data_IF_346183866268
#
_entry.id   IF_346183866268
#
_cell.length_a   1.000
_cell.length_b   1.000
_cell.length_c   1.000
_cell.angle_alpha   90.00
_cell.angle_beta   90.00
_cell.angle_gamma   90.00
#
_symmetry.space_group_name_H-M   'P 1'
#
loop_
_entity.id
_entity.type
_entity.pdbx_description
1 polymer ?
#
# COMPACT_ATOMS: atom_id res chain seq x y z
N UNK A 1 -36.19 -7.10 39.93
CA UNK A 1 -34.78 -6.90 40.47
C UNK A 1 -33.76 -7.40 39.23
N UNK A 2 -33.63 -6.16 38.27
CA UNK A 2 -32.65 -6.91 37.39
C UNK A 2 -31.49 -6.87 37.89
N UNK A 3 -30.88 -7.94 37.19
CA UNK A 3 -29.88 -8.39 36.81
C UNK A 3 -28.59 -7.98 36.07
N UNK A 4 -28.26 -6.38 36.45
CA UNK A 4 -26.82 -6.07 35.59
C UNK A 4 -25.84 -7.53 35.26
N UNK A 5 -25.87 -8.54 34.45
CA UNK A 5 -24.65 -9.21 34.08
C UNK A 5 -23.37 -8.61 33.60
N UNK A 6 -22.72 -8.11 34.56
CA UNK A 6 -21.81 -7.40 34.10
C UNK A 6 -21.16 -8.06 33.06
N UNK A 7 -20.27 -8.50 31.85
CA UNK A 7 -19.69 -9.13 31.25
C UNK A 7 -18.30 -9.47 31.56
N UNK A 8 -17.67 -10.67 32.04
CA UNK A 8 -16.64 -11.22 32.42
C UNK A 8 -15.75 -10.55 31.09
N UNK A 9 -15.17 -9.89 31.41
CA UNK A 9 -13.71 -9.30 31.06
C UNK A 9 -13.06 -10.29 30.31
N UNK A 10 -12.41 -10.46 29.26
CA UNK A 10 -11.34 -11.26 29.03
C UNK A 10 -10.02 -11.68 29.96
N UNK A 11 -9.49 -12.09 30.00
CA UNK A 11 -8.06 -11.66 30.85
C UNK A 11 -6.73 -10.92 29.99
N UNK A 12 -6.38 -9.99 31.26
CA UNK A 12 -5.28 -8.98 30.30
C UNK A 12 -4.37 -9.19 31.03
N UNK A 13 -3.13 -9.97 29.97
CA UNK A 13 -1.98 -9.83 30.01
C UNK A 13 -1.00 -8.43 29.88
N UNK A 14 -0.57 -8.80 31.10
CA UNK A 14 0.99 -7.71 31.24
C UNK A 14 2.23 -7.43 31.42
N UNK A 15 3.18 -6.98 30.75
CA UNK A 15 4.43 -7.76 30.45
C UNK A 15 5.38 -6.14 30.31
N UNK A 16 6.39 -5.93 31.27
CA UNK A 16 7.57 -4.85 31.32
C UNK A 16 8.28 -4.87 30.12
N UNK A 17 8.66 -4.04 29.21
CA UNK A 17 9.89 -3.98 27.91
C UNK A 17 10.44 -3.66 28.29
N UNK A 18 11.95 -4.55 27.46
CA UNK A 18 13.25 -4.04 27.59
C UNK A 18 13.63 -3.30 25.84
N UNK A 19 14.45 -3.28 25.90
CA UNK A 19 14.97 -2.45 24.44
C UNK A 19 15.24 -3.93 23.67
N UNK A 20 14.77 -4.28 22.48
CA UNK A 20 14.68 -5.49 21.92
C UNK A 20 13.76 -6.55 21.98
N UNK A 21 12.86 -6.08 22.62
CA UNK A 21 11.63 -7.23 22.82
C UNK A 21 10.77 -6.40 21.82
N UNK A 22 9.89 -7.80 21.52
CA UNK A 22 9.16 -8.10 20.29
C UNK A 22 8.00 -8.53 20.53
N UNK A 23 6.92 -8.42 19.75
CA UNK A 23 5.13 -9.20 19.78
C UNK A 23 5.27 -9.84 18.58
N UNK A 24 4.46 -11.07 18.70
CA UNK A 24 4.42 -12.20 17.32
C UNK A 24 2.60 -12.48 18.03
N UNK A 25 1.81 -12.32 16.98
CA UNK A 25 0.84 -12.84 17.16
C UNK A 25 0.33 -13.80 15.98
N UNK A 26 0.03 -15.21 16.40
CA UNK A 26 -0.87 -15.69 15.12
C UNK A 26 -1.94 -16.25 15.69
N UNK A 27 -2.83 -16.87 14.36
CA UNK A 27 -3.64 -17.40 14.72
C UNK A 27 -5.06 -17.33 13.28
N UNK A 28 -5.66 -18.30 13.28
CA UNK A 28 -6.90 -18.61 12.44
C UNK A 28 -7.54 -16.78 12.04
N UNK A 29 -8.94 -16.26 12.85
CA UNK A 29 -9.39 -15.03 12.33
C UNK A 29 -9.14 -14.34 14.16
N UNK A 30 -9.01 -13.07 13.53
CA UNK A 30 -9.13 -12.50 15.11
C UNK A 30 -9.26 -10.16 14.72
N UNK A 31 -9.90 -9.77 15.40
CA UNK A 31 -9.66 -8.72 15.61
C UNK A 31 -8.60 -8.11 16.57
N UNK A 32 -7.63 -7.67 15.98
CA UNK A 32 -6.66 -6.65 16.27
C UNK A 32 -6.17 -5.54 16.62
N UNK A 33 -6.55 -4.78 17.67
CA UNK A 33 -6.39 -3.05 17.63
C UNK A 33 -5.05 -3.24 18.67
N UNK A 34 -4.46 -2.40 18.08
CA UNK A 34 -2.53 -1.71 18.56
C UNK A 34 -2.46 -0.27 19.10
N UNK A 35 -2.68 -0.17 20.33
CA UNK A 35 -2.92 1.36 20.49
C UNK A 35 -1.47 1.74 21.27
N UNK A 36 -0.23 2.95 20.84
CA UNK A 36 0.57 3.16 21.22
C UNK A 36 0.04 4.32 22.29
N UNK A 37 0.66 3.45 23.78
CA UNK A 37 0.06 5.01 24.67
C UNK A 37 1.70 5.25 24.93
N UNK A 38 1.70 6.86 24.80
CA UNK A 38 2.94 7.64 25.40
C UNK A 38 2.94 7.64 26.80
N UNK A 39 4.43 7.47 27.23
CA UNK A 39 5.20 7.22 28.60
C UNK A 39 4.99 5.90 29.11
N UNK A 40 4.10 5.07 28.54
CA UNK A 40 4.11 3.41 29.13
C UNK A 40 5.35 2.94 28.81
N UNK A 41 6.11 1.96 29.97
CA UNK A 41 6.99 1.08 30.12
C UNK A 41 6.50 -0.33 29.70
N UNK A 42 5.42 -0.22 29.68
CA UNK A 42 5.03 -1.87 29.26
C UNK A 42 3.94 -2.29 28.02
N UNK A 43 3.59 -3.31 27.76
CA UNK A 43 3.10 -3.91 26.33
C UNK A 43 1.52 -4.68 27.73
N UNK A 44 0.73 -4.15 27.53
CA UNK A 44 -0.95 -4.73 27.62
C UNK A 44 -1.69 -5.11 26.80
N UNK A 45 -2.03 -6.64 26.72
CA UNK A 45 -2.59 -7.64 26.03
C UNK A 45 -4.09 -8.13 26.81
N UNK A 46 -5.01 -7.47 25.70
CA UNK A 46 -6.44 -7.70 26.52
C UNK A 46 -7.25 -9.09 25.57
N UNK A 47 -8.12 -9.73 25.87
CA UNK A 47 -8.91 -10.54 25.03
C UNK A 47 -8.07 -11.95 25.05
N UNK A 48 -7.43 -11.88 26.33
CA UNK A 48 -6.46 -13.39 25.98
C UNK A 48 -7.01 -13.94 26.87
N UNK A 49 -6.48 -15.55 26.75
CA UNK A 49 -6.52 -16.31 28.04
C UNK A 49 -5.27 -16.94 28.69
N UNK A 50 -4.90 -17.06 29.96
CA UNK A 50 -3.60 -18.07 30.31
C UNK A 50 -3.54 -19.36 30.27
N UNK A 51 -4.77 -20.42 30.11
CA UNK A 51 -4.90 -21.55 29.91
C UNK A 51 -6.03 -21.59 28.45
N UNK A 52 -6.22 -21.79 27.38
CA UNK A 52 -7.02 -21.22 26.30
C UNK A 52 -7.75 -22.83 26.02
N UNK A 53 -8.96 -22.78 26.31
CA UNK A 53 -9.59 -23.78 25.36
C UNK A 53 -9.67 -23.48 23.91
N UNK A 54 -9.77 -24.53 23.00
CA UNK A 54 -9.59 -25.13 21.67
C UNK A 54 -10.16 -23.73 20.97
N UNK A 55 -9.07 -22.64 20.15
CA UNK A 55 -9.44 -21.91 19.50
C UNK A 55 -9.40 -20.40 20.51
N UNK A 56 -8.72 -20.15 21.38
CA UNK A 56 -8.56 -19.32 22.56
C UNK A 56 -7.54 -18.62 22.19
N UNK A 57 -7.30 -17.33 22.27
CA UNK A 57 -5.85 -16.95 22.21
C UNK A 57 -5.11 -16.65 23.57
N UNK A 58 -3.88 -17.17 23.54
CA UNK A 58 -2.95 -17.40 24.61
C UNK A 58 -1.55 -16.94 24.62
N UNK A 59 -1.00 -15.94 26.14
CA UNK A 59 0.15 -15.32 25.92
C UNK A 59 1.12 -15.68 26.63
N UNK A 60 1.99 -15.88 26.41
CA UNK A 60 3.62 -16.72 26.68
C UNK A 60 4.57 -15.48 26.15
N UNK A 61 5.50 -15.32 27.21
CA UNK A 61 6.46 -14.49 27.25
C UNK A 61 7.75 -15.94 27.46
N UNK A 62 8.48 -15.81 25.81
CA UNK A 62 9.65 -16.35 26.35
C UNK A 62 11.11 -15.67 25.68
N UNK A 63 12.38 -15.13 26.41
CA UNK A 63 12.84 -14.59 26.36
C UNK A 63 12.42 -13.14 25.81
N UNK A 64 13.26 -12.35 24.80
CA UNK A 64 12.36 -11.18 24.05
C UNK A 64 11.74 -11.20 23.69
N UNK A 65 10.46 -12.40 23.33
CA UNK A 65 9.38 -12.48 22.57
C UNK A 65 8.11 -12.44 23.51
N UNK A 66 7.06 -11.60 22.96
CA UNK A 66 6.18 -12.13 23.50
C UNK A 66 5.03 -12.19 22.68
N UNK A 67 4.80 -13.98 23.00
CA UNK A 67 3.87 -14.75 21.59
C UNK A 67 2.61 -14.79 22.30
N UNK A 68 1.59 -14.35 21.16
CA UNK A 68 -0.01 -14.62 21.03
C UNK A 68 -0.26 -15.53 20.36
N UNK A 69 -0.74 -16.77 20.31
CA UNK A 69 -0.94 -17.74 19.61
C UNK A 69 -2.52 -18.46 19.92
N UNK A 70 -3.12 -18.49 18.70
CA UNK A 70 -4.47 -19.56 19.18
C UNK A 70 -4.11 -20.55 19.40
N UNK A 71 -5.37 -21.50 20.46
CA UNK A 71 -5.04 -22.84 20.75
C UNK A 71 -5.34 -23.71 19.36
N UNK A 72 -4.86 -24.42 18.68
CA UNK A 72 -5.68 -25.09 17.76
C UNK A 72 -6.64 -25.85 17.86
N UNK A 73 -7.69 -26.12 16.61
CA UNK A 73 -9.13 -27.24 16.78
C UNK A 73 -8.31 -28.45 16.80
N UNK A 74 -8.37 -29.22 17.84
CA UNK A 74 -7.63 -30.60 17.91
C UNK A 74 -8.47 -31.93 16.92
N UNK A 75 -9.53 -31.55 15.98
CA UNK A 75 -10.21 -32.11 15.47
C UNK A 75 -10.56 -31.63 13.82
N UNK A 76 -10.19 -32.69 13.05
CA UNK A 76 -11.21 -32.16 11.56
C UNK A 76 -12.63 -31.64 11.72
N UNK A 77 -13.32 -32.47 12.12
CA UNK A 77 -14.48 -32.23 12.54
C UNK A 77 -15.05 -31.00 12.77
N UNK A 78 -14.18 -30.51 14.10
CA UNK A 78 -14.57 -28.74 14.51
C UNK A 78 -14.21 -28.02 13.89
N UNK A 79 -12.93 -28.26 12.95
CA UNK A 79 -12.42 -27.78 12.18
C UNK A 79 -13.97 -27.10 10.86
N UNK A 80 -14.34 -28.35 10.39
CA UNK A 80 -15.31 -27.95 9.60
C UNK A 80 -16.72 -27.46 10.04
N UNK A 81 -16.66 -27.53 11.38
CA UNK A 81 -18.17 -26.79 11.74
C UNK A 81 -17.41 -25.65 12.28
N UNK A 82 -16.08 -25.19 11.96
CA UNK A 82 -15.89 -23.56 12.58
C UNK A 82 -15.65 -22.86 11.81
N UNK A 83 -14.82 -23.36 10.18
CA UNK A 83 -14.24 -22.21 9.47
C UNK A 83 -16.14 -21.43 8.43
N UNK A 84 -17.08 -22.07 8.72
CA UNK A 84 -18.21 -21.46 8.08
C UNK A 84 -18.57 -20.09 8.70
N UNK A 85 -18.08 -20.45 10.02
CA UNK A 85 -18.83 -19.54 11.36
C UNK A 85 -17.69 -18.42 11.43
N UNK A 86 -16.31 -18.59 11.52
CA UNK A 86 -15.09 -17.81 11.69
C UNK A 86 -15.28 -16.25 11.69
N UNK A 87 -15.76 -16.00 10.77
CA UNK A 87 -16.20 -14.79 10.05
C UNK A 87 -17.13 -14.05 11.61
N UNK A 88 -18.05 -14.91 11.58
CA UNK A 88 -18.64 -14.46 12.55
C UNK A 88 -18.68 -14.12 14.20
N UNK A 89 -17.40 -15.17 14.74
CA UNK A 89 -16.78 -15.30 15.76
C UNK A 89 -15.68 -14.99 15.97
N UNK A 90 -15.11 -13.30 15.10
CA UNK A 90 -13.95 -13.06 15.91
C UNK A 90 -13.47 -12.89 16.94
N UNK A 91 -12.14 -13.19 17.68
CA UNK A 91 -12.08 -12.46 18.36
C UNK A 91 -11.50 -11.27 18.28
N UNK A 92 -11.86 -10.53 19.72
CA UNK A 92 -11.20 -9.23 19.85
C UNK A 92 -9.81 -9.05 20.94
N UNK A 93 -8.63 -8.91 20.10
CA UNK A 93 -7.34 -8.45 21.05
C UNK A 93 -6.76 -7.14 21.11
N UNK A 94 -6.82 -6.77 22.15
CA UNK A 94 -6.31 -5.23 22.35
C UNK A 94 -4.86 -4.92 22.82
N UNK A 95 -3.95 -4.54 22.15
CA UNK A 95 -2.60 -4.31 22.40
C UNK A 95 -2.07 -3.25 22.44
N UNK A 96 -1.87 -2.26 23.56
CA UNK A 96 -1.58 -1.24 24.16
C UNK A 96 -0.37 -1.14 24.61
N UNK A 97 0.27 -0.04 24.57
CA UNK A 97 1.19 0.69 25.58
C UNK A 97 2.61 0.78 24.95
N UNK A 98 3.70 0.63 25.68
CA UNK A 98 4.44 1.36 24.58
C UNK A 98 5.19 0.13 23.42
N UNK A 99 5.33 1.29 22.39
CA UNK A 99 5.29 0.68 20.66
C UNK A 99 6.37 -0.28 21.00
N UNK A 100 6.34 -1.42 20.51
CA UNK A 100 7.45 -2.47 20.24
C UNK A 100 7.67 -3.20 19.03
N UNK A 101 8.10 -3.54 18.00
CA UNK A 101 8.35 -4.07 16.76
C UNK A 101 7.07 -5.40 17.33
N UNK A 102 5.85 -5.50 16.21
CA UNK A 102 4.87 -6.39 15.79
C UNK A 102 4.99 -7.47 14.67
N UNK A 103 4.93 -8.35 14.70
CA UNK A 103 4.48 -9.24 13.40
C UNK A 103 3.20 -9.68 14.14
N UNK A 104 2.08 -9.76 13.07
CA UNK A 104 0.83 -10.49 12.78
C UNK A 104 0.48 -11.24 11.66
N UNK A 105 -0.07 -12.36 11.50
CA UNK A 105 -0.35 -13.35 11.00
C UNK A 105 -1.34 -13.67 11.03
N UNK A 106 -2.54 -13.48 10.28
CA UNK A 106 -3.58 -14.24 10.42
C UNK A 106 -4.19 -14.57 9.16
N UNK A 107 -4.97 -15.73 9.29
CA UNK A 107 -5.93 -15.93 8.07
C UNK A 107 -6.40 -15.32 7.53
N UNK A 108 -7.97 -14.29 8.62
CA UNK A 108 -8.87 -13.66 8.64
C UNK A 108 -8.63 -12.46 9.69
N UNK A 109 -9.63 -11.41 9.63
CA UNK A 109 -9.86 -10.90 10.48
C UNK A 109 -9.56 -8.75 10.26
N UNK A 110 -9.37 -8.15 11.07
CA UNK A 110 -8.93 -7.19 10.75
C UNK A 110 -7.50 -7.05 11.98
N UNK A 111 -6.62 -5.69 11.59
CA UNK A 111 -5.89 -5.42 12.16
C UNK A 111 -5.70 -3.83 11.83
N UNK A 112 -6.00 -3.11 13.32
CA UNK A 112 -5.99 -1.45 12.94
C UNK A 112 -4.40 -1.61 14.16
N UNK A 113 -4.03 -0.54 13.84
CA UNK A 113 -2.89 0.33 14.62
C UNK A 113 -3.16 1.74 14.53
N UNK A 114 -2.83 1.84 15.36
CA UNK A 114 -3.04 3.56 15.93
C UNK A 114 -2.01 4.23 16.67
N UNK A 115 -1.29 5.07 16.14
CA UNK A 115 0.28 5.74 16.57
C UNK A 115 0.90 4.57 16.72
N UNK A 116 0.63 3.76 16.28
CA UNK A 116 2.27 2.88 16.37
C UNK A 116 3.44 2.81 16.27
N UNK A 117 4.50 3.37 16.76
CA UNK A 117 5.91 4.26 16.74
C UNK A 117 6.66 2.99 15.69
N UNK A 118 6.66 1.73 16.37
CA UNK A 118 7.88 1.03 16.13
C UNK A 118 7.18 -0.09 14.58
N UNK A 119 8.48 -0.82 13.93
CA UNK A 119 7.86 -1.33 13.05
C UNK A 119 6.79 -2.58 12.84
N UNK A 120 6.31 -2.83 12.33
CA UNK A 120 5.20 -3.55 12.34
C UNK A 120 4.68 -3.87 10.79
N UNK A 121 4.78 -5.75 10.65
CA UNK A 121 4.64 -6.38 9.87
C UNK A 121 3.07 -7.20 10.14
N UNK A 122 2.53 -7.29 8.91
CA UNK A 122 0.81 -7.37 8.96
C UNK A 122 1.42 -8.70 7.81
N UNK A 123 0.55 -10.29 8.20
CA UNK A 123 0.01 -10.73 6.79
C UNK A 123 -1.23 -11.40 7.92
N UNK A 124 -1.90 -11.11 6.08
CA UNK A 124 -3.40 -11.76 6.27
C UNK A 124 -3.74 -12.25 5.01
N UNK A 125 -4.12 -13.89 5.23
CA UNK A 125 -4.78 -14.45 3.65
C UNK A 125 -6.13 -13.33 3.46
N UNK A 126 -7.15 -13.25 4.02
CA UNK A 126 -8.14 -11.95 4.00
C UNK A 126 -8.77 -11.38 4.99
N UNK A 127 -8.88 -9.84 4.97
CA UNK A 127 -9.05 -9.24 5.76
C UNK A 127 -9.16 -7.82 5.30
N UNK A 128 -8.38 -7.17 6.32
CA UNK A 128 -8.37 -5.43 6.68
C UNK A 128 -7.29 -4.88 7.40
N UNK A 129 -6.36 -4.06 6.78
CA UNK A 129 -5.26 -3.76 7.84
C UNK A 129 -5.44 -2.33 7.37
N UNK A 130 -5.37 -1.56 8.53
CA UNK A 130 -4.76 -0.23 8.80
C UNK A 130 -3.95 0.49 9.71
N UNK A 131 -3.66 1.29 9.40
CA UNK A 131 -2.63 2.03 10.07
C UNK A 131 -3.14 3.74 10.12
N UNK A 132 -3.00 4.40 11.08
CA UNK A 132 -2.75 5.58 11.25
C UNK A 132 -1.98 6.37 11.97
N UNK A 133 -1.66 7.59 11.88
CA UNK A 133 -0.40 8.56 12.79
C UNK A 133 0.73 7.44 13.40
N UNK A 134 1.23 6.91 12.23
CA UNK A 134 2.30 6.05 13.14
C UNK A 134 3.67 6.25 12.33
N UNK A 135 4.79 5.64 13.14
CA UNK A 135 6.20 5.81 12.54
C UNK A 135 6.99 4.18 12.53
N UNK A 136 7.75 4.42 12.07
CA UNK A 136 8.61 3.14 11.51
C UNK A 136 8.25 2.77 10.46
N UNK A 137 9.16 1.00 10.28
CA UNK A 137 8.20 0.82 8.71
C UNK A 137 7.42 -0.68 8.76
N UNK A 138 6.75 -0.01 8.16
CA UNK A 138 5.44 -0.65 8.13
C UNK A 138 5.50 -2.13 6.70
N UNK A 139 5.07 -3.21 6.93
CA UNK A 139 5.94 -4.25 6.09
C UNK A 139 4.20 -5.20 6.19
N UNK A 140 3.06 -4.79 5.13
CA UNK A 140 1.65 -5.09 4.70
C UNK A 140 1.53 -6.27 3.52
N UNK A 141 1.17 -7.30 4.04
CA UNK A 141 0.66 -8.15 2.98
C UNK A 141 -0.70 -8.97 3.06
N UNK A 142 -1.91 -8.31 2.37
CA UNK A 142 -2.76 -8.51 2.64
C UNK A 142 -3.00 -9.21 1.23
N UNK A 143 -3.69 -10.70 1.03
CA UNK A 143 -3.71 -11.62 -0.01
C UNK A 143 -5.32 -10.66 -0.64
N UNK A 144 -6.58 -10.87 0.45
CA UNK A 144 -7.66 -10.37 -0.18
C UNK A 144 -8.18 -9.27 0.61
N UNK A 145 -8.64 -8.48 0.26
CA UNK A 145 -9.37 -6.96 0.56
C UNK A 145 -8.80 -5.87 1.03
N UNK A 146 -8.64 -5.05 1.91
CA UNK A 146 -8.58 -3.81 2.51
C UNK A 146 -7.06 -3.36 3.03
N UNK A 147 -5.96 -2.78 2.80
CA UNK A 147 -4.77 -1.80 3.05
C UNK A 147 -5.25 -0.11 3.23
N UNK A 148 -5.22 -0.07 4.02
CA UNK A 148 -5.24 1.49 4.58
C UNK A 148 -3.80 2.08 5.51
N UNK A 149 -3.02 2.96 5.23
CA UNK A 149 -2.00 3.88 5.51
C UNK A 149 -2.44 4.97 5.75
N UNK A 150 -2.51 5.82 6.23
CA UNK A 150 -2.76 7.24 6.70
C UNK A 150 -1.71 7.84 7.92
N UNK A 151 -1.11 9.17 7.78
CA UNK A 151 -0.31 9.97 8.31
C UNK A 151 0.50 9.14 9.01
N UNK A 152 1.76 8.73 7.98
CA UNK A 152 2.55 8.13 8.49
C UNK A 152 4.21 8.19 8.26
N UNK A 153 4.89 8.46 9.18
CA UNK A 153 6.57 8.39 8.57
C UNK A 153 7.32 7.34 8.91
N UNK A 154 7.85 7.01 7.96
CA UNK A 154 8.56 6.03 7.88
C UNK A 154 8.46 5.23 6.11
N UNK A 155 9.13 4.34 5.97
CA UNK A 155 9.44 3.36 5.06
C UNK A 155 7.67 2.49 5.14
N UNK A 156 7.14 2.20 3.95
CA UNK A 156 5.93 1.39 3.98
C UNK A 156 6.06 0.36 2.37
N UNK A 157 6.27 -0.69 3.22
CA UNK A 157 6.05 -1.89 2.23
C UNK A 157 4.86 -2.61 2.02
N UNK A 158 3.77 -2.50 0.83
CA UNK A 158 2.32 -3.12 0.98
C UNK A 158 2.29 -3.90 -0.42
N UNK A 159 1.84 -4.57 0.05
CA UNK A 159 1.89 -6.26 -1.11
C UNK A 159 0.77 -6.19 -1.17
N UNK A 160 -0.95 -6.63 -1.95
CA UNK A 160 -1.32 -7.08 -1.92
C UNK A 160 -2.12 -8.08 -3.39
N UNK A 161 -2.93 -9.00 -3.45
CA UNK A 161 -3.23 -9.47 -4.49
C UNK A 161 -4.49 -9.21 -5.04
N UNK A 162 -5.50 -9.40 -4.61
CA UNK A 162 -6.72 -8.62 -4.89
C UNK A 162 -7.49 -7.18 -4.09
N UNK A 163 -7.85 -6.82 -3.75
CA UNK A 163 -8.97 -5.62 -3.50
C UNK A 163 -8.41 -4.27 -3.21
N UNK A 164 -7.88 -3.08 -2.10
CA UNK A 164 -8.22 -1.77 -2.09
C UNK A 164 -7.35 -1.58 -1.00
N UNK A 165 -6.06 -0.93 -1.69
CA UNK A 165 -4.92 -0.22 -1.69
C UNK A 165 -5.11 1.74 -1.10
N UNK A 166 -4.87 1.96 0.20
CA UNK A 166 -5.39 3.61 0.41
C UNK A 166 -4.03 3.73 0.89
N UNK A 167 -2.94 4.69 0.78
CA UNK A 167 -1.80 5.03 1.10
C UNK A 167 -2.09 6.87 1.00
N UNK A 168 -2.46 7.32 2.26
CA UNK A 168 -2.55 8.63 2.08
C UNK A 168 -0.98 9.49 3.69
N UNK A 169 -0.83 10.64 3.13
CA UNK A 169 -0.25 11.54 3.99
C UNK A 169 1.36 10.85 4.47
N UNK A 170 1.81 9.90 3.48
CA UNK A 170 3.24 9.34 4.11
C UNK A 170 4.43 10.04 3.47
N UNK A 171 5.41 10.28 4.74
CA UNK A 171 6.45 10.90 4.79
C UNK A 171 7.75 9.68 4.65
N UNK A 172 8.04 9.34 3.33
CA UNK A 172 8.97 8.20 3.50
C UNK A 172 9.11 7.54 2.01
N UNK A 173 9.57 6.12 1.70
CA UNK A 173 9.88 5.21 1.13
C UNK A 173 8.69 4.53 0.81
N UNK A 174 8.39 4.27 -0.41
CA UNK A 174 6.79 3.04 -0.48
C UNK A 174 6.99 2.14 -1.90
N UNK A 175 7.10 1.24 -1.22
CA UNK A 175 6.79 0.18 -2.46
C UNK A 175 5.81 -0.76 -2.31
N UNK A 176 4.73 -0.34 -3.36
CA UNK A 176 3.80 -0.63 -3.41
C UNK A 176 3.20 -1.81 -4.62
N UNK A 177 2.37 -2.87 -4.32
CA UNK A 177 2.42 -3.59 -5.35
C UNK A 177 0.61 -4.40 -5.16
N UNK A 178 0.13 -3.82 -6.58
CA UNK A 178 -1.43 -4.73 -6.40
C UNK A 178 -1.59 -5.34 -7.62
N UNK A 179 -2.42 -6.29 -7.48
CA UNK A 179 -2.01 -7.46 -8.53
C UNK A 179 -3.65 -7.26 -9.10
N UNK A 180 -4.54 -6.61 -8.62
CA UNK A 180 -5.98 -6.97 -8.77
C UNK A 180 -6.80 -5.98 -7.86
N UNK A 181 -8.05 -4.72 -8.27
CA UNK A 181 -8.30 -4.20 -7.79
C UNK A 181 -7.65 -2.35 -7.85
N UNK A 182 -7.96 -1.81 -6.64
CA UNK A 182 -8.13 -0.26 -6.65
C UNK A 182 -6.52 0.05 -5.73
N UNK A 183 -5.76 0.93 -6.17
CA UNK A 183 -4.62 1.52 -5.38
C UNK A 183 -4.84 2.66 -5.44
N UNK A 184 -4.75 3.83 -4.34
CA UNK A 184 -4.74 5.47 -4.07
C UNK A 184 -3.96 5.50 -3.41
N UNK A 185 -3.00 6.40 -4.26
CA UNK A 185 -2.13 6.83 -3.36
C UNK A 185 -2.02 8.61 -2.49
N UNK A 186 -2.18 9.41 -1.77
CA UNK A 186 -2.63 10.93 -2.01
C UNK A 186 -1.68 10.95 -0.84
N UNK A 187 -0.51 12.33 -1.44
CA UNK A 187 0.08 13.23 -0.79
C UNK A 187 1.39 12.85 -0.15
N UNK A 188 2.13 11.84 -1.04
CA UNK A 188 3.08 10.82 -0.65
C UNK A 188 4.02 11.44 -0.97
N UNK A 189 5.90 11.91 0.04
CA UNK A 189 7.13 12.34 -0.04
C UNK A 189 7.62 11.10 -0.26
N UNK A 190 8.83 10.87 -1.27
CA UNK A 190 9.63 10.08 -1.01
C UNK A 190 10.07 9.89 -2.26
N UNK A 191 10.57 8.26 -2.43
CA UNK A 191 10.87 7.60 -3.64
C UNK A 191 9.65 6.33 -3.39
N UNK A 192 9.18 5.90 -4.49
CA UNK A 192 8.19 5.31 -4.68
C UNK A 192 7.49 4.11 -5.61
N UNK A 193 8.34 3.16 -5.59
CA UNK A 193 8.05 1.96 -6.45
C UNK A 193 6.42 1.47 -6.86
N UNK A 194 5.77 1.34 -7.72
CA UNK A 194 4.65 1.27 -8.10
C UNK A 194 4.50 -0.23 -8.99
N UNK A 195 3.58 -1.19 -8.49
CA UNK A 195 3.59 -1.89 -9.25
C UNK A 195 1.93 -2.82 -9.67
N UNK A 196 1.32 -2.42 -10.84
CA UNK A 196 0.30 -3.04 -10.83
C UNK A 196 0.12 -3.58 -12.11
N UNK A 197 -0.60 -5.20 -11.64
CA UNK A 197 -1.05 -5.52 -13.18
C UNK A 197 -2.26 -5.42 -13.72
N UNK A 198 -3.35 -6.01 -13.02
CA UNK A 198 -4.85 -6.24 -13.16
C UNK A 198 -5.61 -4.74 -12.19
N UNK A 199 -4.52 -3.95 -12.05
CA UNK A 199 -5.04 -2.58 -10.81
C UNK A 199 -5.23 -1.69 -11.41
N UNK A 200 -6.67 -0.81 -10.70
CA UNK A 200 -6.28 0.67 -11.36
C UNK A 200 -5.69 1.44 -10.15
N UNK A 201 -4.62 2.10 -11.04
CA UNK A 201 -3.27 3.01 -9.65
C UNK A 201 -4.17 4.22 -9.95
N UNK A 202 -3.80 5.16 -8.89
CA UNK A 202 -3.57 6.27 -9.24
C UNK A 202 -3.16 7.04 -7.88
N UNK A 203 -2.53 7.84 -8.51
CA UNK A 203 -1.61 8.76 -7.37
C UNK A 203 -1.82 10.01 -7.74
N UNK A 204 -2.17 10.83 -6.95
CA UNK A 204 -2.69 12.45 -6.16
C UNK A 204 -2.09 13.03 -5.69
N UNK A 205 -1.59 13.89 -5.76
CA UNK A 205 -0.70 15.06 -5.20
C UNK A 205 0.84 14.27 -4.25
N UNK A 206 2.12 14.88 -4.71
CA UNK A 206 2.97 14.23 -4.28
C UNK A 206 4.31 14.75 -4.73
N UNK A 207 4.92 14.51 -4.03
CA UNK A 207 7.00 14.81 -3.85
C UNK A 207 7.84 14.14 -4.11
N UNK A 208 8.98 13.96 -5.47
CA UNK A 208 10.15 12.70 -5.12
C UNK A 208 10.33 12.16 -6.70
N UNK A 209 9.76 11.12 -6.53
CA UNK A 209 10.63 9.86 -7.36
C UNK A 209 9.22 9.21 -7.43
N UNK A 210 8.59 9.13 -8.66
CA UNK A 210 8.21 7.72 -8.89
C UNK A 210 8.47 6.42 -9.92
N UNK A 211 8.95 5.15 -9.91
CA UNK A 211 8.87 4.33 -10.44
C UNK A 211 7.76 3.24 -10.67
N UNK A 212 7.29 2.93 -11.92
CA UNK A 212 6.16 2.17 -11.92
C UNK A 212 6.52 1.52 -12.92
N UNK A 213 5.36 0.10 -12.65
CA UNK A 213 5.37 -0.83 -13.46
C UNK A 213 4.20 -0.70 -13.52
N UNK A 214 3.19 -0.79 -15.07
CA UNK A 214 1.77 -0.83 -15.05
C UNK A 214 1.65 -2.43 -16.53
N UNK A 215 1.03 -3.00 -15.73
CA UNK A 215 0.36 -4.37 -16.43
C UNK A 215 -0.56 -4.36 -17.78
N UNK A 216 -2.10 -4.63 -17.55
CA UNK A 216 -3.14 -4.29 -18.48
C UNK A 216 -4.07 -3.29 -17.39
N UNK A 217 -4.00 -2.70 -16.36
CA UNK A 217 -4.44 -1.78 -15.71
C UNK A 217 -4.37 -0.54 -15.99
N UNK A 218 -4.93 0.91 -15.40
CA UNK A 218 -4.99 2.18 -15.73
C UNK A 218 -4.04 2.39 -14.69
N UNK A 219 -3.14 3.49 -15.20
CA UNK A 219 -2.21 4.09 -13.96
C UNK A 219 -2.86 5.92 -14.25
N UNK A 220 -3.01 6.52 -13.56
CA UNK A 220 -3.30 8.19 -13.06
C UNK A 220 -2.11 8.17 -12.25
N UNK A 221 -1.82 9.55 -13.28
CA UNK A 221 -0.67 10.29 -11.74
C UNK A 221 -1.01 11.64 -12.73
N UNK A 222 -1.48 12.33 -11.01
CA UNK A 222 -2.19 13.97 -11.24
C UNK A 222 -1.11 14.78 -10.15
N UNK A 223 -0.24 15.92 -10.15
CA UNK A 223 -0.48 17.00 -9.97
C UNK A 223 1.54 16.11 -8.63
N UNK A 224 1.62 15.50 -9.21
CA UNK A 224 3.36 14.71 -8.97
C UNK A 224 4.43 16.04 -9.25
N UNK A 225 5.15 16.17 -8.13
CA UNK A 225 6.16 16.94 -8.29
C UNK A 225 7.59 16.33 -8.45
N UNK A 226 8.25 16.31 -9.21
CA UNK A 226 9.74 15.33 -9.68
C UNK A 226 9.58 14.83 -10.90
N UNK A 227 10.60 13.58 -10.51
CA UNK A 227 10.56 12.56 -11.34
C UNK A 227 9.48 11.38 -11.75
N UNK A 228 9.13 10.92 -12.93
CA UNK A 228 8.28 9.86 -13.05
C UNK A 228 9.37 8.91 -13.74
N UNK A 229 9.37 7.58 -13.49
CA UNK A 229 10.15 6.72 -14.72
C UNK A 229 9.39 5.39 -14.49
N UNK A 230 8.58 4.86 -15.82
CA UNK A 230 7.65 3.46 -15.75
C UNK A 230 8.29 3.10 -16.73
N UNK A 231 7.23 1.84 -16.89
CA UNK A 231 7.06 1.01 -17.91
C UNK A 231 5.63 0.44 -18.09
N UNK A 232 5.01 0.38 -18.99
CA UNK A 232 3.70 -0.19 -19.39
C UNK A 232 3.18 -1.15 -20.60
N UNK A 233 2.85 -2.31 -20.00
CA UNK A 233 3.01 -3.20 -21.10
C UNK A 233 1.50 -2.81 -21.86
N UNK A 234 0.72 -3.52 -21.75
CA UNK A 234 -0.62 -3.12 -22.53
C UNK A 234 -1.72 -2.43 -22.31
N UNK A 235 -1.52 -1.50 -20.99
CA UNK A 235 -2.94 -0.38 -19.98
C UNK A 235 -2.50 0.89 -20.82
N UNK A 236 -3.32 1.60 -19.79
CA UNK A 236 -3.53 3.18 -20.02
C UNK A 236 -2.68 3.78 -18.90
N UNK A 237 -1.79 4.54 -19.55
CA UNK A 237 -0.84 5.28 -18.52
C UNK A 237 -1.27 7.31 -19.21
N UNK A 238 -1.91 7.67 -17.97
CA UNK A 238 -2.39 8.90 -18.13
C UNK A 238 -1.76 10.05 -16.72
N UNK A 239 -1.17 10.63 -17.50
CA UNK A 239 -0.04 11.73 -16.57
C UNK A 239 -0.52 13.22 -16.76
N UNK A 240 -0.86 13.65 -15.54
CA UNK A 240 -0.95 15.19 -15.79
C UNK A 240 0.17 16.07 -14.60
N UNK A 241 1.27 16.64 -15.39
CA UNK A 241 2.47 17.11 -15.27
C UNK A 241 2.06 18.13 -14.58
N UNK A 242 3.09 18.38 -13.19
CA UNK A 242 3.64 19.85 -13.13
C UNK A 242 4.66 20.44 -13.43
N UNK A 243 5.27 21.93 -13.41
CA UNK A 243 5.53 22.70 -14.40
C UNK A 243 7.22 22.10 -14.69
N UNK A 244 7.61 21.61 -12.96
CA UNK A 244 8.86 21.06 -13.35
C UNK A 244 8.97 19.59 -13.24
N UNK A 245 8.43 18.93 -13.91
CA UNK A 245 8.34 17.43 -13.65
C UNK A 245 9.06 16.78 -15.18
N UNK A 246 9.90 15.22 -14.37
CA UNK A 246 10.22 15.11 -15.67
C UNK A 246 9.16 13.96 -16.06
N UNK A 247 9.32 13.10 -17.01
CA UNK A 247 8.77 11.58 -17.14
C UNK A 247 9.47 11.54 -18.27
N UNK A 248 9.92 9.73 -18.10
CA UNK A 248 10.35 9.30 -18.85
C UNK A 248 9.18 7.77 -18.73
N UNK A 249 8.71 6.99 -20.28
CA UNK A 249 7.98 6.32 -19.96
C UNK A 249 8.58 5.08 -21.27
N UNK A 250 8.44 3.91 -20.93
CA UNK A 250 8.28 2.81 -21.87
C UNK A 250 6.97 1.87 -21.88
N UNK A 251 7.14 1.97 -23.00
CA UNK A 251 5.92 1.24 -23.51
C UNK A 251 5.62 0.21 -24.61
N UNK A 252 5.53 -0.63 -23.77
CA UNK A 252 5.31 -2.05 -25.34
C UNK A 252 3.80 -1.71 -26.31
N UNK A 253 2.85 -1.94 -25.31
CA UNK A 253 1.41 -1.52 -26.05
C UNK A 253 0.48 -0.17 -25.43
N UNK A 254 -0.45 -0.50 -26.03
CA UNK A 254 -1.80 0.45 -24.61
C UNK A 254 -1.60 1.85 -24.86
N UNK A 255 -2.12 2.40 -24.17
CA UNK A 255 -2.07 4.04 -24.18
C UNK A 255 -1.40 5.01 -23.32
N UNK A 256 -0.78 5.81 -23.50
CA UNK A 256 0.14 6.86 -23.25
C UNK A 256 -0.12 8.07 -22.94
N UNK A 257 -1.15 8.46 -22.44
CA UNK A 257 -1.71 10.58 -22.25
C UNK A 257 -0.49 11.10 -21.04
N UNK A 258 -0.49 12.06 -21.70
CA UNK A 258 0.58 13.38 -21.06
C UNK A 258 0.10 14.44 -21.14
N UNK A 259 -0.04 15.31 -19.95
CA UNK A 259 -0.81 16.73 -20.48
C UNK A 259 -0.22 17.90 -19.33
N UNK A 260 1.18 18.16 -20.23
CA UNK A 260 1.60 18.96 -19.38
C UNK A 260 1.25 20.55 -18.94
N UNK A 261 1.51 21.31 -18.11
CA UNK A 261 0.40 22.60 -17.89
C UNK A 261 0.88 23.60 -18.56
N UNK A 262 -0.20 24.28 -19.26
CA UNK A 262 -0.56 25.49 -20.30
C UNK A 262 1.08 26.27 -20.09
N UNK A 263 1.66 26.67 -19.41
CA UNK A 263 2.74 27.68 -19.39
C UNK A 263 4.51 26.79 -19.71
N UNK A 264 4.03 25.55 -19.51
CA UNK A 264 5.29 24.40 -19.80
C UNK A 264 5.80 24.24 -21.37
N UNK A 265 6.87 24.85 -21.24
CA UNK A 265 7.78 24.96 -22.46
C UNK A 265 9.11 23.48 -22.65
N UNK A 266 7.90 22.47 -21.95
CA UNK A 266 8.76 20.82 -21.56
C UNK A 266 9.46 20.24 -23.25
N UNK A 267 10.33 20.33 -23.24
CA UNK A 267 11.10 19.04 -24.32
C UNK A 267 10.32 17.90 -24.65
N UNK A 268 10.28 17.53 -25.64
CA UNK A 268 9.77 16.75 -26.16
C UNK A 268 10.51 15.87 -27.10
N UNK A 269 10.41 14.62 -26.28
CA UNK A 269 11.15 13.09 -27.21
C UNK A 269 10.18 12.40 -27.02
N UNK A 270 9.61 12.05 -28.31
CA UNK A 270 8.53 10.39 -28.12
C UNK A 270 9.11 9.99 -29.51
N UNK A 271 9.11 8.48 -29.65
CA UNK A 271 9.08 7.71 -30.60
C UNK A 271 8.08 6.22 -30.47
N UNK A 272 7.99 5.64 -31.35
CA UNK A 272 7.44 4.44 -31.74
C UNK A 272 7.60 3.86 -32.83
N UNK A 273 7.73 2.47 -32.67
CA UNK A 273 7.53 1.41 -34.13
C UNK A 273 6.46 1.39 -34.73
N UNK A 274 5.42 0.67 -34.48
CA UNK A 274 4.32 0.89 -34.77
C UNK A 274 2.80 1.19 -34.19
N UNK A 275 3.43 1.94 -33.41
CA UNK A 275 2.17 2.55 -33.12
C UNK A 275 1.83 4.28 -33.52
N UNK A 276 0.58 5.02 -32.64
CA UNK A 276 0.60 6.32 -32.94
C UNK A 276 1.05 7.49 -32.28
N UNK A 277 1.61 8.46 -32.81
CA UNK A 277 2.08 9.86 -32.23
C UNK A 277 0.51 11.17 -32.47
N UNK A 278 0.03 11.09 -31.26
CA UNK A 278 -0.82 12.32 -31.09
C UNK A 278 0.14 13.74 -30.49
N UNK A 279 0.64 14.91 -31.10
CA UNK A 279 1.09 16.03 -30.80
C UNK A 279 0.19 17.37 -30.98
N UNK A 280 0.26 18.47 -30.41
CA UNK A 280 -0.10 19.93 -31.15
C UNK A 280 0.94 20.26 -31.91
N UNK A 281 -0.12 21.20 -32.40
CA UNK A 281 0.56 21.48 -33.84
C UNK A 281 1.92 21.81 -34.05
N UNK A 282 2.58 22.67 -33.44
CA UNK A 282 3.64 22.86 -32.93
C UNK A 282 4.93 22.24 -33.48
N UNK A 283 4.38 20.78 -32.86
CA UNK A 283 5.23 19.80 -32.97
C UNK A 283 5.20 18.99 -34.41
N UNK A 284 6.08 18.16 -35.39
CA UNK A 284 6.04 17.87 -36.47
C UNK A 284 6.12 16.28 -36.13
N UNK A 285 5.54 16.01 -36.65
CA UNK A 285 5.47 14.17 -36.64
C UNK A 285 6.79 13.97 -37.93
N UNK A 286 7.86 13.03 -37.54
CA UNK A 286 8.60 12.75 -38.75
C UNK A 286 7.93 10.77 -38.55
N UNK A 287 7.86 10.40 -39.83
CA UNK A 287 7.13 9.24 -40.43
C UNK A 287 8.60 8.74 -41.11
N UNK A 288 9.61 7.47 -40.62
CA UNK A 288 10.11 6.81 -41.76
C UNK A 288 9.92 5.16 -41.77
N UNK A 289 9.29 4.86 -42.58
CA UNK A 289 8.60 3.62 -43.03
C UNK A 289 7.21 3.26 -41.84
N UNK A 290 7.25 2.23 -40.96
CA UNK A 290 6.80 2.10 -39.72
C UNK A 290 6.79 2.81 -38.87
N UNK A 291 8.72 3.69 -38.14
CA UNK A 291 8.66 4.22 -37.41
C UNK A 291 8.05 5.36 -37.67
N UNK A 292 7.95 6.39 -35.98
CA UNK A 292 7.05 7.56 -35.71
C UNK A 292 8.06 8.07 -34.60
N UNK A 293 8.78 9.62 -34.68
CA UNK A 293 9.32 10.28 -33.89
C UNK A 293 9.06 11.50 -33.82
N UNK A 294 8.73 12.36 -33.02
CA UNK A 294 8.69 13.35 -32.31
C UNK A 294 10.22 14.10 -31.65
N UNK A 295 10.61 15.08 -32.11
CA UNK A 295 11.52 15.79 -31.10
C UNK A 295 10.80 17.41 -31.34
N UNK A 296 10.87 17.78 -29.60
CA UNK A 296 10.95 19.78 -30.14
C UNK A 296 10.67 20.28 -29.01
N UNK A 297 9.83 21.51 -28.69
CA UNK A 297 9.57 21.50 -27.86
C UNK A 297 8.09 22.10 -27.67
N UNK A 298 7.44 22.38 -26.67
CA UNK A 298 6.31 22.87 -26.34
C UNK A 298 5.80 24.22 -26.17
N UNK A 299 4.75 24.98 -26.87
CA UNK A 299 4.76 25.92 -26.73
C UNK A 299 4.18 26.89 -24.71
N UNK A 300 5.58 27.49 -24.30
CA UNK A 300 5.06 27.78 -23.11
C UNK A 300 6.46 28.69 -22.72
N UNK A 301 5.92 29.60 -22.26
CA UNK A 301 7.22 30.58 -21.00
C UNK A 301 8.11 29.95 -20.56
N UNK A 302 7.71 29.19 -19.72
CA UNK A 302 8.25 28.21 -18.91
C UNK A 302 8.95 27.18 -19.55
N UNK A 303 10.64 27.16 -19.67
CA UNK A 303 11.63 26.17 -20.55
C UNK A 303 11.50 25.28 -19.61
N UNK A 304 10.44 24.52 -18.85
CA UNK A 304 10.61 23.66 -17.90
C UNK A 304 10.15 22.12 -17.92
N UNK A 305 10.41 21.40 -17.06
CA UNK A 305 10.22 19.52 -17.65
C UNK A 305 10.65 18.81 -19.33
N UNK A 306 10.43 17.73 -18.69
CA UNK A 306 10.94 17.39 -19.98
C UNK A 306 9.76 15.69 -20.25
N UNK A 307 9.77 15.53 -21.44
CA UNK A 307 9.06 14.37 -21.72
C UNK A 307 9.32 13.39 -22.43
N UNK A 308 10.12 11.90 -22.66
CA UNK A 308 10.68 10.98 -23.29
C UNK A 308 9.57 9.87 -22.96
N UNK A 309 8.78 9.12 -24.25
CA UNK A 309 8.26 8.72 -24.27
C UNK A 309 8.94 7.49 -25.83
N UNK A 310 8.75 5.99 -25.08
CA UNK A 310 9.89 5.52 -26.00
C UNK A 310 8.61 4.18 -26.07
N UNK A 311 7.60 3.57 -27.05
CA UNK A 311 7.24 2.53 -27.56
C UNK A 311 7.05 1.71 -28.35
N UNK A 312 7.17 0.05 -28.82
CA UNK A 312 6.60 -0.70 -29.48
C UNK A 312 5.35 -0.54 -30.30
N UNK A 313 4.34 -0.22 -29.61
CA UNK A 313 3.01 -0.45 -30.84
C UNK A 313 2.01 0.30 -29.60
N UNK A 314 2.16 1.08 -29.00
CA UNK A 314 1.45 2.00 -28.07
C UNK A 314 0.95 3.50 -28.82
N UNK A 315 -0.26 4.11 -28.54
CA UNK A 315 -0.34 5.14 -28.56
C UNK A 315 -0.17 5.87 -27.61
N UNK A 316 0.71 7.16 -28.41
CA UNK A 316 1.00 8.35 -27.08
C UNK A 316 0.82 9.68 -27.65
N UNK A 317 0.08 9.99 -26.65
CA UNK A 317 -0.65 11.37 -26.80
C UNK A 317 -0.15 12.37 -25.96
N UNK A 318 0.43 13.47 -26.77
CA UNK A 318 0.60 14.59 -25.70
C UNK A 318 -0.42 16.15 -26.08
N UNK A 319 -0.60 16.53 -24.96
CA UNK A 319 -2.10 17.42 -25.47
C UNK A 319 -1.44 18.83 -24.34
#
# INVERSE_FOLDING_TARGET
>A
MNLIVQPLFAATFEAPVQEGDRLVLRGLEAQVQLIAVPGSNAVKISGVEESGSEGAYVVTKKDRTIEVTMNEYGSKKTWMNILPKASSQMRKIEISGLSIPVEIQLKGGSVIAQRWGKDLKVSLTSGRFVSTGGAGTIQAYVQKGETSVSDHTGRVNADGYSGVMNLKNIQGDIDASLFSGQLAMEKVRGFVTLSTQQATGKVNQGSGTIQFENGKGTLLVQDFQGRLDGQNQEGTVSIKMTLDSEVDVKAKAGKVNITPPPASGASVNLFTVDGEIFVPNELKVNRLSSEKSVRGRLRGEAQRGSISVRSQEATILVK
#
